data_IF_552032318624
#
_entry.id   IF_552032318624
#
_cell.length_a   1.000
_cell.length_b   1.000
_cell.length_c   1.000
_cell.angle_alpha   90.00
_cell.angle_beta   90.00
_cell.angle_gamma   90.00
#
_symmetry.space_group_name_H-M   'P 1'
#
loop_
_entity.id
_entity.type
_entity.pdbx_description
1 polymer ?
#
# COMPACT_ATOMS: atom_id res chain seq x y z
N UNK A 1 16.65 13.71 46.59
CA UNK A 1 16.60 14.34 45.16
C UNK A 1 16.11 15.20 44.35
N UNK A 2 16.73 15.72 43.69
CA UNK A 2 16.48 17.42 43.08
C UNK A 2 15.29 17.49 42.59
N UNK A 3 14.50 18.59 42.56
CA UNK A 3 13.02 18.64 42.04
C UNK A 3 13.41 18.39 40.13
N UNK A 4 14.18 18.65 39.92
CA UNK A 4 14.31 18.80 38.14
C UNK A 4 14.40 17.08 38.04
N UNK A 5 15.08 16.62 38.40
CA UNK A 5 15.12 15.30 38.49
C UNK A 5 13.92 14.26 38.88
N UNK A 6 12.75 14.93 39.75
CA UNK A 6 11.65 14.36 39.84
C UNK A 6 10.73 14.62 38.94
N UNK A 7 10.36 15.77 38.29
CA UNK A 7 10.15 16.60 37.35
C UNK A 7 10.18 15.49 36.07
N UNK A 8 11.57 15.42 35.95
CA UNK A 8 11.74 14.86 34.29
C UNK A 8 11.60 13.26 34.75
N UNK A 9 11.85 12.83 35.23
CA UNK A 9 11.09 11.32 35.89
C UNK A 9 9.77 10.98 35.76
N UNK A 10 8.98 12.29 36.08
CA UNK A 10 7.83 12.25 36.24
C UNK A 10 6.96 12.00 34.31
N UNK A 11 7.65 13.42 33.74
CA UNK A 11 7.51 13.63 32.50
C UNK A 11 7.64 12.33 31.56
N UNK A 12 8.94 11.33 31.94
CA UNK A 12 9.27 9.98 31.46
C UNK A 12 8.53 9.11 31.10
N UNK A 13 7.44 9.13 32.85
CA UNK A 13 6.88 8.11 33.04
C UNK A 13 5.32 8.52 32.19
N UNK A 14 4.61 9.48 32.14
CA UNK A 14 3.76 9.81 31.91
C UNK A 14 3.54 9.64 30.23
N UNK A 15 4.90 10.38 29.58
CA UNK A 15 4.92 10.33 28.06
C UNK A 15 4.93 9.10 27.95
N UNK A 16 5.88 7.94 28.40
CA UNK A 16 5.94 6.48 28.18
C UNK A 16 4.74 5.74 28.30
N UNK A 17 4.26 6.19 29.33
CA UNK A 17 2.51 5.16 29.76
C UNK A 17 1.40 5.97 28.33
N UNK A 18 1.38 7.07 28.09
CA UNK A 18 0.90 7.89 27.01
C UNK A 18 0.93 7.11 25.71
N UNK A 19 2.33 7.01 25.36
CA UNK A 19 2.65 6.27 24.40
C UNK A 19 2.29 4.85 24.26
N UNK A 20 2.19 4.20 25.29
CA UNK A 20 1.34 2.76 24.92
C UNK A 20 0.32 2.51 25.01
N UNK A 21 -0.17 3.39 25.49
CA UNK A 21 -1.49 3.31 25.67
C UNK A 21 -2.06 3.40 23.93
N UNK A 22 -1.45 4.61 23.41
CA UNK A 22 -1.70 5.09 22.30
C UNK A 22 -1.86 3.64 21.00
N UNK A 23 -0.28 3.31 21.47
CA UNK A 23 -0.07 2.08 20.33
C UNK A 23 -0.98 0.64 20.91
N UNK A 24 -1.88 0.53 22.03
CA UNK A 24 -2.35 -0.43 22.50
C UNK A 24 -3.39 0.02 21.21
N UNK A 25 -4.12 0.96 21.86
CA UNK A 25 -5.55 1.62 20.68
C UNK A 25 -5.14 1.73 19.22
N UNK A 26 -4.40 1.82 18.89
CA UNK A 26 -3.63 1.82 17.46
C UNK A 26 -4.11 -0.32 16.91
N UNK A 27 -3.50 -1.04 17.97
CA UNK A 27 -4.06 -2.50 17.45
C UNK A 27 -5.05 -2.65 17.31
N UNK A 28 -6.23 -1.91 17.56
CA UNK A 28 -8.00 -2.29 17.36
C UNK A 28 -8.20 -1.02 16.65
N UNK A 29 -7.40 -0.20 15.71
CA UNK A 29 -8.03 1.00 14.86
C UNK A 29 -8.06 0.71 13.39
N UNK A 30 -8.94 0.01 12.74
CA UNK A 30 -8.27 -0.03 11.18
C UNK A 30 -7.90 1.25 10.61
N UNK A 31 -7.33 1.44 8.98
CA UNK A 31 -7.01 2.16 9.27
C UNK A 31 -8.25 2.20 7.91
N UNK A 32 -9.19 1.69 7.78
CA UNK A 32 -9.98 1.68 6.73
C UNK A 32 -11.13 2.68 7.03
N UNK A 33 -11.41 3.59 6.06
CA UNK A 33 -12.55 4.54 6.55
C UNK A 33 -13.65 4.25 5.84
N UNK A 34 -14.75 3.65 5.92
CA UNK A 34 -16.18 3.31 5.32
C UNK A 34 -16.82 4.98 4.50
N UNK A 35 -16.53 5.81 4.68
CA UNK A 35 -16.30 7.41 4.25
C UNK A 35 -15.89 7.09 2.32
N UNK A 36 -15.29 6.29 2.35
CA UNK A 36 -14.62 5.89 0.74
C UNK A 36 -15.56 5.37 -0.25
N UNK A 37 -16.59 4.91 0.81
CA UNK A 37 -17.68 3.92 -0.08
C UNK A 37 -18.73 4.87 -0.86
N UNK A 38 -18.34 6.35 -0.39
CA UNK A 38 -19.24 7.18 -0.53
C UNK A 38 -18.93 8.71 -1.71
N UNK A 39 -17.47 8.53 -1.77
CA UNK A 39 -16.58 9.21 -2.11
C UNK A 39 -16.65 9.45 -3.58
N UNK A 40 -17.10 10.63 -4.71
CA UNK A 40 -17.61 10.83 -5.39
C UNK A 40 -16.15 11.51 -6.06
N UNK A 41 -14.89 11.94 -5.46
CA UNK A 41 -13.87 12.51 -6.11
C UNK A 41 -12.64 11.18 -6.50
N UNK A 42 -13.08 9.76 -6.23
CA UNK A 42 -12.08 8.85 -6.64
C UNK A 42 -12.23 8.86 -8.67
N UNK A 43 -10.96 8.15 -8.99
CA UNK A 43 -10.81 8.27 -10.70
C UNK A 43 -11.90 7.01 -11.13
N UNK A 44 -12.49 6.05 -10.96
CA UNK A 44 -13.24 5.18 -11.17
C UNK A 44 -14.64 5.14 -10.61
N UNK A 45 -15.53 5.21 -11.80
CA UNK A 45 -16.77 5.11 -11.35
C UNK A 45 -17.11 3.90 -10.45
N UNK A 46 -17.41 4.45 -9.31
CA UNK A 46 -17.88 2.99 -7.66
C UNK A 46 -16.47 2.52 -7.56
N UNK A 47 -15.66 3.06 -7.54
CA UNK A 47 -14.01 2.82 -7.33
C UNK A 47 -13.82 1.80 -6.12
N UNK A 48 -14.13 1.82 -5.37
CA UNK A 48 -14.72 0.90 -4.14
C UNK A 48 -15.94 0.36 -3.86
N UNK A 49 -16.31 -0.78 -3.72
CA UNK A 49 -17.03 -1.78 -3.68
C UNK A 49 -17.08 -2.62 -2.27
N UNK A 50 -16.02 -2.22 -1.28
CA UNK A 50 -15.52 -2.89 -0.13
C UNK A 50 -14.56 -2.30 1.06
N UNK A 51 -15.06 -2.68 2.11
CA UNK A 51 -14.11 -1.85 3.10
C UNK A 51 -13.97 -2.85 4.28
N UNK A 52 -12.62 -3.09 4.87
CA UNK A 52 -12.00 -4.36 5.68
C UNK A 52 -12.44 -4.56 6.85
N UNK A 53 -13.18 -5.62 6.87
CA UNK A 53 -13.24 -6.91 7.98
C UNK A 53 -13.04 -7.96 8.10
N UNK A 54 -12.66 -9.12 6.75
CA UNK A 54 -12.88 -10.55 6.94
C UNK A 54 -11.70 -11.01 5.48
N UNK A 55 -11.00 -10.04 5.12
CA UNK A 55 -10.15 -10.78 4.44
C UNK A 55 -8.69 -11.88 3.97
N UNK A 56 -8.16 -11.67 5.22
CA UNK A 56 -7.24 -12.46 5.12
C UNK A 56 -7.70 -14.26 5.01
N UNK A 57 -8.81 -14.55 5.04
CA UNK A 57 -9.16 -16.14 4.34
C UNK A 57 -9.26 -16.14 2.91
N UNK A 58 -10.17 -14.69 2.03
CA UNK A 58 -10.02 -14.69 1.13
C UNK A 58 -8.41 -14.80 0.23
N UNK A 59 -7.41 -14.45 0.75
CA UNK A 59 -6.22 -14.42 0.56
C UNK A 59 -5.87 -15.63 0.07
N UNK A 60 -5.99 -16.71 1.05
CA UNK A 60 -5.40 -18.42 0.66
C UNK A 60 -6.49 -19.19 -0.30
N UNK A 61 -5.10 -19.97 -0.91
CA UNK A 61 -5.55 -20.60 -2.23
C UNK A 61 -6.45 -21.79 -1.77
N UNK A 62 -7.85 -21.69 -2.87
CA UNK A 62 -8.30 -22.57 -2.18
C UNK A 62 -8.46 -23.93 -2.74
N UNK A 63 -8.93 -25.20 -2.34
CA UNK A 63 -9.22 -26.53 -2.52
C UNK A 63 -8.62 -26.49 -4.41
N UNK A 64 -8.21 -27.16 -4.69
CA UNK A 64 -8.27 -27.34 -6.01
C UNK A 64 -8.68 -26.06 -7.39
N UNK A 65 -7.85 -24.86 -6.62
CA UNK A 65 -7.51 -23.90 -7.25
C UNK A 65 -6.30 -23.96 -8.55
N UNK A 66 -6.61 -23.50 -9.69
CA UNK A 66 -5.57 -23.66 -10.52
C UNK A 66 -5.14 -22.32 -10.30
N UNK A 67 -2.92 -22.24 -10.36
CA UNK A 67 -2.48 -20.67 -10.31
C UNK A 67 -2.95 -19.38 -10.92
N UNK A 68 -3.66 -19.78 -11.87
CA UNK A 68 -3.88 -18.61 -12.86
C UNK A 68 -5.47 -18.26 -12.27
N UNK A 69 -6.09 -18.85 -11.80
CA UNK A 69 -7.92 -18.75 -11.26
C UNK A 69 -7.06 -18.11 -9.95
N UNK A 70 -6.63 -18.05 -9.20
CA UNK A 70 -6.19 -17.73 -8.18
C UNK A 70 -5.35 -16.18 -8.19
N UNK A 71 -4.52 -15.87 -8.95
CA UNK A 71 -3.97 -14.68 -9.65
C UNK A 71 -5.08 -13.89 -10.18
N UNK A 72 -5.64 -14.49 -10.64
CA UNK A 72 -7.02 -13.60 -11.09
C UNK A 72 -8.05 -12.98 -10.31
N UNK A 73 -8.64 -14.03 -9.56
CA UNK A 73 -9.05 -13.96 -8.46
C UNK A 73 -8.73 -12.53 -7.15
N UNK A 74 -6.80 -12.55 -7.36
CA UNK A 74 -6.35 -11.78 -6.36
C UNK A 74 -6.26 -10.27 -6.78
N UNK A 75 -6.21 -10.35 -8.51
CA UNK A 75 -6.18 -9.31 -8.82
C UNK A 75 -7.32 -8.49 -8.59
N UNK A 76 -8.64 -9.25 -9.09
CA UNK A 76 -9.83 -8.73 -9.15
C UNK A 76 -10.23 -8.29 -7.25
N UNK A 77 -10.02 -9.32 -6.90
CA UNK A 77 -10.19 -8.56 -4.92
C UNK A 77 -9.56 -7.04 -4.50
N UNK A 78 -8.15 -7.30 -5.38
CA UNK A 78 -7.15 -5.78 -5.07
C UNK A 78 -8.01 -4.29 -5.83
N UNK A 79 -8.72 -4.80 -6.89
CA UNK A 79 -9.37 -3.99 -7.66
C UNK A 79 -10.58 -3.98 -7.12
N UNK A 80 -11.25 -4.77 -6.12
CA UNK A 80 -12.47 -4.13 -5.66
C UNK A 80 -12.67 -3.31 -4.09
N UNK A 81 -11.59 -3.59 -3.66
CA UNK A 81 -11.10 -3.58 -2.26
C UNK A 81 -10.34 -2.01 -2.05
N UNK A 82 -9.43 -1.38 -3.19
CA UNK A 82 -8.17 -0.42 -3.00
C UNK A 82 -9.31 0.52 -3.70
N UNK A 83 -9.13 1.74 -3.35
CA UNK A 83 -9.84 3.47 -4.11
C UNK A 83 -8.68 3.44 -4.52
N UNK A 84 -8.55 4.24 -5.87
CA UNK A 84 -7.48 5.28 -6.85
C UNK A 84 -8.16 6.43 -5.92
N UNK A 85 -7.49 7.25 -5.18
CA UNK A 85 -7.87 8.45 -3.91
C UNK A 85 -6.27 8.70 -3.50
N UNK A 86 -5.88 10.21 -4.31
CA UNK A 86 -4.63 10.42 -3.71
C UNK A 86 -4.83 12.54 -3.30
N UNK A 87 -6.21 12.61 -2.87
CA UNK A 87 -6.56 14.34 -3.13
C UNK A 87 -5.85 14.61 -1.36
N UNK A 88 -5.12 15.65 -1.26
CA UNK A 88 -5.27 16.19 0.13
C UNK A 88 -6.36 16.47 0.93
N UNK A 89 -7.44 16.76 -0.17
CA UNK A 89 -9.08 16.91 0.99
C UNK A 89 -9.10 15.61 1.71
N UNK A 90 -8.35 14.33 1.65
CA UNK A 90 -8.72 13.24 2.05
C UNK A 90 -7.75 12.61 2.90
N UNK A 91 -6.86 13.65 3.14
CA UNK A 91 -5.34 13.57 3.30
C UNK A 91 -5.61 12.98 5.18
N UNK A 92 -6.36 13.44 6.07
CA UNK A 92 -6.67 12.65 7.76
C UNK A 92 -7.77 11.55 7.10
N UNK A 93 -9.01 12.09 6.34
CA UNK A 93 -10.03 11.22 6.53
C UNK A 93 -10.00 9.67 5.91
N UNK A 94 -8.93 10.11 4.95
CA UNK A 94 -8.72 8.31 4.51
C UNK A 94 -7.30 7.99 4.67
N UNK A 95 -6.85 8.55 6.57
CA UNK A 95 -5.66 8.13 6.41
C UNK A 95 -4.18 8.03 5.75
N UNK A 96 -4.36 8.81 4.39
CA UNK A 96 -2.62 9.28 3.69
C UNK A 96 -2.12 9.52 4.24
N UNK A 97 -1.88 10.55 5.33
CA UNK A 97 -0.67 10.50 6.33
C UNK A 97 -1.16 9.74 7.32
N UNK A 98 -0.51 8.78 7.96
CA UNK A 98 -0.25 7.70 8.95
C UNK A 98 -0.50 8.33 9.89
N UNK A 99 -1.89 7.67 10.45
CA UNK A 99 -2.86 8.23 12.31
C UNK A 99 -1.76 8.34 13.37
N UNK A 100 -1.49 9.02 14.40
CA UNK A 100 -0.72 8.67 15.72
C UNK A 100 -1.09 7.49 16.11
N UNK A 101 -2.28 7.52 16.24
CA UNK A 101 -2.56 5.78 16.64
C UNK A 101 -1.67 4.80 15.95
N UNK A 102 -1.79 5.01 14.84
CA UNK A 102 -1.15 3.94 13.99
C UNK A 102 0.36 3.74 14.03
N UNK A 103 1.21 4.86 14.12
CA UNK A 103 2.53 5.03 14.11
C UNK A 103 2.98 6.91 14.66
N UNK A 104 3.23 6.63 15.54
CA UNK A 104 3.03 8.12 16.10
C UNK A 104 5.21 9.00 15.28
N UNK A 105 5.74 8.18 15.24
CA UNK A 105 7.22 8.28 14.41
C UNK A 105 7.09 8.83 13.10
N UNK A 106 6.05 7.67 12.33
CA UNK A 106 5.68 8.17 10.77
C UNK A 106 5.01 9.28 11.03
N UNK A 107 3.67 9.04 11.76
CA UNK A 107 2.98 10.70 11.90
C UNK A 107 3.73 11.85 11.89
N UNK A 108 4.68 11.93 12.84
CA UNK A 108 6.09 13.09 13.11
C UNK A 108 6.40 13.32 11.81
N UNK A 109 7.13 12.05 11.19
CA UNK A 109 7.62 12.04 9.91
C UNK A 109 7.12 13.02 9.08
N UNK A 110 5.73 12.76 8.61
CA UNK A 110 4.62 13.45 8.03
C UNK A 110 4.12 14.74 8.41
N UNK A 111 5.23 15.35 9.09
CA UNK A 111 5.27 16.73 9.56
C UNK A 111 6.72 17.67 9.28
N UNK A 112 7.68 17.06 9.75
CA UNK A 112 9.22 17.57 9.72
C UNK A 112 9.50 16.90 8.40
N UNK A 113 8.97 16.55 7.50
CA UNK A 113 9.40 15.67 6.39
C UNK A 113 8.20 14.87 5.19
N UNK A 114 7.66 16.44 5.19
CA UNK A 114 6.15 16.47 4.37
C UNK A 114 6.66 15.78 3.10
N UNK A 115 7.38 16.04 1.81
CA UNK A 115 7.78 15.69 0.96
C UNK A 115 7.70 14.13 0.34
N UNK A 116 8.13 13.11 1.98
CA UNK A 116 7.71 11.93 1.75
C UNK A 116 7.02 11.40 2.65
N UNK A 117 6.51 12.23 3.56
CA UNK A 117 5.90 11.44 4.60
C UNK A 117 4.31 12.28 4.66
N UNK A 118 3.69 12.95 4.37
CA UNK A 118 2.92 13.83 4.26
C UNK A 118 1.61 12.61 3.77
N UNK A 119 1.74 12.08 2.75
CA UNK A 119 0.66 10.97 2.26
C UNK A 119 1.46 9.72 1.66
N UNK A 120 1.43 8.80 2.73
CA UNK A 120 2.46 7.42 2.87
C UNK A 120 1.42 6.60 2.12
N UNK A 121 2.93 5.77 1.56
CA UNK A 121 2.84 4.50 0.54
C UNK A 121 3.34 3.49 1.32
N UNK A 122 2.87 2.58 1.94
CA UNK A 122 3.07 1.66 2.57
C UNK A 122 4.13 0.23 2.11
N UNK A 123 4.67 -0.04 2.31
CA UNK A 123 5.75 -1.36 1.97
C UNK A 123 5.29 -1.96 2.84
N UNK A 124 4.62 -2.32 3.55
CA UNK A 124 3.83 -3.42 4.62
C UNK A 124 2.35 -3.27 4.06
N UNK A 125 2.41 -4.81 3.23
CA UNK A 125 1.01 -4.52 2.18
C UNK A 125 -0.31 -4.68 2.92
N UNK A 126 -0.05 -5.32 4.35
CA UNK A 126 -1.19 -5.75 5.12
C UNK A 126 -2.18 -4.37 5.66
N UNK A 127 -0.99 -3.06 6.25
CA UNK A 127 -1.10 -1.69 6.00
C UNK A 127 -1.94 -1.16 4.79
N UNK A 128 -1.05 -1.09 3.74
CA UNK A 128 -1.66 -0.74 2.43
C UNK A 128 -2.99 -1.37 2.29
N UNK A 129 -3.52 -2.78 2.27
CA UNK A 129 -4.76 -3.47 2.31
C UNK A 129 -5.77 -2.81 3.67
N UNK A 130 -5.12 -2.96 4.45
CA UNK A 130 -5.80 -2.13 5.69
C UNK A 130 -6.60 -1.03 5.51
N UNK A 131 -5.83 -0.35 5.03
CA UNK A 131 -6.20 1.77 4.45
C UNK A 131 -7.40 1.28 3.56
N UNK A 132 -7.39 0.53 2.47
CA UNK A 132 -8.60 0.57 1.39
C UNK A 132 -7.98 1.42 0.30
N UNK A 133 -7.00 2.40 0.77
CA UNK A 133 -6.78 3.57 -0.63
C UNK A 133 -5.26 3.63 -0.99
N UNK A 134 -4.97 4.01 -2.12
CA UNK A 134 -3.53 4.20 -2.67
C UNK A 134 -3.46 4.82 -4.04
N UNK A 135 -2.36 4.33 -4.40
CA UNK A 135 -2.25 5.08 -6.21
C UNK A 135 -2.23 3.07 -6.23
N UNK A 136 -1.66 3.46 -7.58
CA UNK A 136 -1.52 2.20 -8.79
C UNK A 136 -0.59 1.91 -7.79
N UNK A 137 0.90 1.85 -7.70
CA UNK A 137 1.45 1.39 -6.66
C UNK A 137 1.43 1.11 -5.41
N UNK A 138 -0.02 1.14 -4.59
CA UNK A 138 0.09 0.99 -3.76
C UNK A 138 -0.93 -0.73 -4.05
N UNK A 139 -1.90 -0.60 -5.08
CA UNK A 139 -2.51 -1.84 -5.33
C UNK A 139 -1.56 -3.01 -5.95
N UNK A 140 -0.46 -2.46 -6.40
CA UNK A 140 0.58 -3.72 -7.29
C UNK A 140 1.64 -4.19 -5.99
N UNK A 141 1.74 -3.29 -4.72
CA UNK A 141 2.49 -3.66 -3.60
C UNK A 141 1.46 -4.43 -2.88
N UNK A 142 0.09 -4.41 -2.93
CA UNK A 142 -0.68 -5.34 -1.93
C UNK A 142 -1.22 -6.52 -2.81
N UNK A 143 -0.82 -6.64 -4.06
CA UNK A 143 -1.16 -8.14 -4.69
C UNK A 143 0.21 -8.70 -4.69
N UNK A 144 1.11 -8.24 -4.85
CA UNK A 144 2.79 -8.50 -4.86
C UNK A 144 2.58 -9.09 -3.72
N UNK A 145 1.89 -8.36 -2.61
CA UNK A 145 2.46 -8.92 -0.79
C UNK A 145 1.82 -10.25 -1.05
N UNK A 146 0.28 -10.12 -1.38
CA UNK A 146 -0.71 -11.44 -0.98
C UNK A 146 0.28 -12.50 -1.76
N UNK A 147 0.57 -13.00 -3.13
CA UNK A 147 1.17 -13.38 -3.59
C UNK A 147 2.57 -14.37 -2.85
N UNK A 148 3.61 -12.82 -2.96
CA UNK A 148 4.70 -13.75 -2.39
C UNK A 148 4.20 -14.29 -0.54
N UNK A 149 3.05 -13.88 -0.07
CA UNK A 149 2.38 -14.91 1.10
C UNK A 149 2.34 -16.40 0.85
N UNK A 150 1.89 -16.49 -0.19
CA UNK A 150 1.01 -17.84 -0.75
C UNK A 150 2.55 -18.16 -1.61
N UNK A 151 3.72 -17.97 -1.52
CA UNK A 151 4.88 -18.68 -2.53
C UNK A 151 4.94 -18.52 -3.88
N UNK A 152 4.20 -17.44 -4.29
CA UNK A 152 3.90 -17.40 -5.92
C UNK A 152 4.64 -16.31 -6.08
N UNK A 153 6.13 -16.44 -7.02
CA UNK A 153 6.97 -15.17 -7.75
C UNK A 153 6.04 -13.92 -8.64
N UNK A 154 6.32 -12.97 -7.46
CA UNK A 154 5.75 -11.73 -8.12
C UNK A 154 6.73 -10.62 -7.89
N UNK A 155 6.60 -9.51 -8.52
CA UNK A 155 7.65 -8.37 -9.02
C UNK A 155 7.13 -7.77 -9.01
N UNK A 156 7.33 -6.39 -8.64
CA UNK A 156 6.58 -5.10 -9.87
C UNK A 156 7.45 -4.58 -10.72
N UNK A 157 6.55 -3.73 -11.72
CA UNK A 157 6.77 -3.64 -12.50
C UNK A 157 6.28 -1.73 -12.57
N UNK A 158 7.29 -1.01 -12.44
CA UNK A 158 7.14 0.32 -12.94
C UNK A 158 7.40 0.79 -14.48
N UNK A 159 6.44 1.31 -14.92
CA UNK A 159 5.70 1.94 -16.28
C UNK A 159 6.14 3.38 -16.45
N UNK A 160 6.11 3.55 -17.91
CA UNK A 160 6.29 5.68 -17.19
C UNK A 160 4.93 5.95 -16.81
N UNK A 161 5.00 6.26 -15.58
CA UNK A 161 3.63 6.98 -15.13
C UNK A 161 2.64 5.62 -14.46
N UNK A 162 3.15 4.55 -14.71
CA UNK A 162 1.98 3.42 -14.37
C UNK A 162 3.01 2.53 -13.27
N UNK A 163 2.04 1.67 -12.40
CA UNK A 163 2.96 0.21 -11.62
C UNK A 163 1.81 -0.44 -11.68
N UNK A 164 2.25 -1.86 -12.05
CA UNK A 164 1.46 -2.92 -12.32
C UNK A 164 2.53 -4.40 -11.33
N UNK A 165 1.79 -5.54 -11.37
CA UNK A 165 2.42 -6.56 -10.65
C UNK A 165 2.70 -6.79 -12.09
N UNK A 166 3.99 -8.30 -11.88
CA UNK A 166 4.19 -9.32 -12.64
C UNK A 166 4.26 -10.55 -11.73
N UNK A 167 3.69 -11.67 -12.25
CA UNK A 167 4.13 -12.56 -11.47
C UNK A 167 3.61 -14.09 -12.37
N UNK A 168 4.40 -15.01 -11.85
CA UNK A 168 4.77 -16.47 -12.28
C UNK A 168 3.13 -16.97 -12.15
N UNK A 169 2.89 -17.33 -13.93
CA UNK A 169 1.30 -18.30 -14.12
C UNK A 169 1.68 -19.80 -13.73
N UNK A 170 2.92 -20.25 -13.83
CA UNK A 170 3.28 -21.57 -13.78
C UNK A 170 3.18 -22.23 -15.40
N UNK A 171 3.03 -21.92 -16.54
CA UNK A 171 3.12 -22.20 -17.48
C UNK A 171 4.13 -21.14 -18.43
N UNK A 172 4.99 -21.77 -18.24
CA UNK A 172 6.23 -20.72 -18.98
C UNK A 172 5.79 -19.37 -19.02
N UNK A 173 5.02 -18.43 -18.73
CA UNK A 173 4.90 -17.50 -18.91
C UNK A 173 4.87 -16.59 -17.08
N UNK A 174 5.45 -15.34 -17.44
CA UNK A 174 5.34 -14.25 -16.98
C UNK A 174 4.70 -13.48 -17.05
N UNK A 175 3.44 -12.79 -16.24
CA UNK A 175 2.14 -12.20 -16.82
C UNK A 175 2.01 -11.26 -16.26
N UNK A 176 1.38 -9.78 -16.82
CA UNK A 176 1.33 -9.02 -16.28
C UNK A 176 -0.24 -8.76 -15.91
N UNK A 177 -0.30 -8.03 -14.64
CA UNK A 177 -1.81 -7.67 -13.54
C UNK A 177 -1.91 -6.30 -13.01
N UNK A 178 -2.71 -5.71 -13.52
CA UNK A 178 -3.24 -4.58 -13.07
C UNK A 178 -4.32 -4.49 -12.33
N UNK A 179 -3.95 -4.33 -11.13
CA UNK A 179 -5.23 -4.88 -9.91
C UNK A 179 -5.44 -3.15 -9.66
N UNK A 180 -5.02 -2.13 -10.16
CA UNK A 180 -5.81 -0.52 -10.10
C UNK A 180 -7.07 -0.63 -11.34
N UNK A 181 -6.29 -1.74 -12.21
CA UNK A 181 -7.37 -1.06 -13.40
C UNK A 181 -8.56 -2.92 -13.37
N UNK A 182 -7.86 -3.66 -12.66
CA UNK A 182 -8.68 -5.37 -12.92
C UNK A 182 -8.26 -5.94 -14.25
N UNK A 183 -7.12 -5.63 -14.48
CA UNK A 183 -6.69 -6.18 -16.25
C UNK A 183 -5.53 -7.07 -15.90
N UNK A 184 -6.05 -8.09 -16.88
CA UNK A 184 -4.94 -8.62 -16.96
C UNK A 184 -4.24 -9.30 -18.87
N UNK A 185 -3.07 -8.65 -18.70
CA UNK A 185 -2.73 -8.58 -19.79
C UNK A 185 -1.48 -10.68 -19.75
N UNK A 186 -1.84 -11.42 -20.91
CA UNK A 186 -1.59 -12.53 -20.77
C UNK A 186 -0.80 -12.59 -22.13
N UNK A 187 0.68 -11.29 -21.50
CA UNK A 187 1.64 -11.54 -22.48
C UNK A 187 2.83 -10.82 -21.08
N UNK A 188 3.82 -11.68 -21.33
CA UNK A 188 5.31 -10.88 -20.95
C UNK A 188 5.42 -9.34 -20.86
N UNK A 189 6.36 -8.82 -20.26
CA UNK A 189 6.53 -6.98 -20.27
C UNK A 189 7.22 -7.06 -21.49
N UNK A 190 8.04 -7.72 -21.96
CA UNK A 190 8.80 -7.52 -23.56
C UNK A 190 7.49 -7.91 -24.91
N UNK A 191 7.13 -8.57 -24.84
CA UNK A 191 6.42 -8.88 -25.64
C UNK A 191 4.85 -7.68 -25.72
N UNK A 192 4.66 -6.83 -24.79
CA UNK A 192 3.79 -5.66 -24.28
C UNK A 192 4.74 -4.37 -24.73
N UNK A 193 5.84 -4.63 -24.25
CA UNK A 193 6.98 -3.27 -25.48
C UNK A 193 7.35 -3.52 -26.24
N UNK A 194 7.32 -4.96 -27.40
CA UNK A 194 7.36 -4.76 -28.97
C UNK A 194 5.94 -4.54 -29.29
N UNK A 195 4.82 -4.86 -28.99
CA UNK A 195 3.73 -4.25 -29.41
C UNK A 195 2.89 -3.79 -28.45
N UNK A 196 3.03 -2.55 -28.26
CA UNK A 196 2.51 -1.23 -26.91
C UNK A 196 0.76 -1.67 -27.04
N UNK A 197 0.39 -1.31 -28.62
CA UNK A 197 -1.09 -1.16 -28.85
C UNK A 197 -1.74 -2.41 -28.81
N UNK A 198 -1.00 -3.61 -28.27
CA UNK A 198 -2.20 -4.33 -28.19
C UNK A 198 -2.63 -4.54 -26.64
N UNK A 199 -2.45 -3.52 -25.50
CA UNK A 199 -3.25 -3.44 -24.71
C UNK A 199 -3.74 -2.45 -24.35
N UNK A 200 -4.14 -1.94 -25.61
CA UNK A 200 -5.81 -1.05 -26.09
C UNK A 200 -6.78 -1.82 -25.97
N UNK A 201 -7.10 -2.92 -26.45
CA UNK A 201 -8.09 -3.50 -26.45
C UNK A 201 -8.14 -4.41 -25.07
N UNK A 202 -7.00 -4.76 -24.67
CA UNK A 202 -7.21 -5.20 -23.69
C UNK A 202 -7.71 -4.16 -21.88
N UNK A 203 -7.15 -2.81 -22.46
CA UNK A 203 -7.97 -1.72 -21.35
C UNK A 203 -9.17 -1.06 -21.75
N UNK A 204 -10.00 -1.75 -22.92
CA UNK A 204 -10.69 -0.97 -23.51
C UNK A 204 -12.15 -0.34 -22.26
N UNK A 205 -12.31 -1.85 -21.74
CA UNK A 205 -13.41 -2.04 -21.17
C UNK A 205 -13.21 -1.21 -19.58
N UNK A 206 -12.37 -1.13 -19.12
CA UNK A 206 -11.73 -0.47 -17.49
C UNK A 206 -11.43 0.98 -17.93
N UNK A 207 -11.62 0.92 -18.81
CA UNK A 207 -11.18 2.50 -19.27
C UNK A 207 -12.42 3.57 -19.57
N UNK A 208 -13.12 2.87 -20.08
CA UNK A 208 -14.63 3.74 -20.05
C UNK A 208 -15.21 3.36 -18.63
N UNK A 209 -14.60 2.74 -17.76
CA UNK A 209 -15.12 3.29 -16.41
C UNK A 209 -14.66 4.43 -15.49
N UNK A 210 -14.01 5.61 -16.08
CA UNK A 210 -13.69 6.17 -15.82
C UNK A 210 -14.59 6.86 -15.71
N UNK A 211 -14.82 7.77 -14.09
CA UNK A 211 -15.33 9.31 -14.30
C UNK A 211 -14.81 10.03 -15.35
N UNK A 212 -15.86 10.99 -15.65
CA UNK A 212 -15.13 12.28 -16.84
C UNK A 212 -14.79 13.30 -15.82
N UNK A 213 -14.00 12.90 -14.78
CA UNK A 213 -12.57 13.77 -14.04
C UNK A 213 -12.14 14.49 -15.99
N UNK A 214 -11.31 15.33 -15.21
CA UNK A 214 -10.93 16.39 -16.67
C UNK A 214 -10.14 16.13 -17.53
N UNK A 215 -9.38 14.78 -17.27
CA UNK A 215 -8.62 14.40 -18.28
C UNK A 215 -8.25 12.79 -18.15
N UNK A 216 -9.61 11.66 -18.44
CA UNK A 216 -8.84 10.37 -18.35
C UNK A 216 -7.46 9.67 -19.31
N UNK A 217 -6.98 9.04 -18.14
CA UNK A 217 -6.03 8.46 -19.48
C UNK A 217 -6.64 7.75 -20.98
N UNK A 218 -5.82 8.56 -21.79
CA UNK A 218 -6.90 7.98 -23.13
C UNK A 218 -6.05 6.31 -23.07
N UNK A 219 -6.71 5.21 -24.69
CA UNK A 219 -6.50 4.24 -24.36
C UNK A 219 -5.01 4.06 -25.48
N UNK A 220 -4.66 5.90 -26.01
CA UNK A 220 -3.37 5.34 -26.70
C UNK A 220 -2.17 6.03 -25.66
N UNK A 221 -2.68 6.89 -24.29
CA UNK A 221 -1.42 7.11 -23.43
C UNK A 221 -0.90 5.90 -22.40
N UNK A 222 -2.38 5.15 -22.23
CA UNK A 222 -2.09 3.93 -21.66
C UNK A 222 -1.24 3.13 -22.75
N UNK A 223 -1.47 2.68 -23.73
CA UNK A 223 -0.29 1.89 -24.50
C UNK A 223 0.62 2.46 -24.64
N UNK A 224 0.84 3.76 -24.61
CA UNK A 224 2.42 4.58 -24.17
C UNK A 224 3.13 4.33 -23.18
N UNK A 225 2.46 3.74 -21.98
CA UNK A 225 3.13 3.48 -21.19
C UNK A 225 4.04 2.41 -20.77
N UNK A 226 3.41 1.48 -22.00
CA UNK A 226 4.03 0.49 -22.14
C UNK A 226 4.87 0.06 -23.04
N UNK A 227 5.33 1.31 -23.56
CA UNK A 227 6.61 1.30 -24.55
C UNK A 227 7.31 1.16 -23.37
N UNK A 228 8.56 0.81 -24.41
CA UNK A 228 10.17 0.41 -23.69
C UNK A 228 10.78 1.48 -23.08
N UNK A 229 10.13 3.15 -23.30
CA UNK A 229 10.94 4.13 -22.70
C UNK A 229 10.75 4.32 -20.82
N UNK A 230 11.76 3.96 -20.00
CA UNK A 230 11.32 4.03 -18.36
C UNK A 230 10.42 2.99 -17.61
N UNK A 231 11.02 1.84 -18.08
CA UNK A 231 10.35 0.45 -17.71
C UNK A 231 11.54 0.08 -17.01
N UNK A 232 11.14 -0.70 -15.66
CA UNK A 232 12.07 -0.93 -14.86
C UNK A 232 11.53 -2.36 -13.94
N UNK A 233 11.46 -3.33 -14.21
CA UNK A 233 11.55 -4.78 -13.25
C UNK A 233 12.30 -4.66 -12.09
N UNK A 234 11.41 -4.48 -10.91
CA UNK A 234 11.87 -4.55 -9.45
C UNK A 234 12.05 -6.08 -9.10
N UNK A 235 13.45 -6.38 -9.45
CA UNK A 235 13.75 -8.21 -8.77
C UNK A 235 13.31 -8.08 -7.46
N UNK A 236 13.92 -7.50 -6.76
CA UNK A 236 13.97 -6.88 -5.29
C UNK A 236 12.30 -7.22 -4.99
N UNK A 237 11.04 -6.82 -5.83
CA UNK A 237 9.86 -7.04 -5.85
C UNK A 237 8.92 -5.37 -4.66
N UNK A 238 8.41 -5.78 -3.87
CA UNK A 238 8.13 -4.64 -3.51
C UNK A 238 9.12 -3.95 -2.19
N UNK A 239 10.30 -4.42 -1.96
CA UNK A 239 11.38 -3.70 -1.40
C UNK A 239 12.57 -3.25 -2.43
N UNK A 240 12.51 -3.78 -3.44
CA UNK A 240 13.11 -2.88 -4.77
C UNK A 240 12.65 -1.76 -5.22
N UNK A 241 11.20 -1.93 -5.64
CA UNK A 241 10.47 -1.01 -5.52
C UNK A 241 10.56 0.19 -5.13
N UNK A 242 10.03 0.68 -3.38
CA UNK A 242 9.97 1.40 -2.51
C UNK A 242 11.30 1.87 -2.32
N UNK A 243 12.44 1.39 -2.63
CA UNK A 243 14.07 1.37 -2.13
C UNK A 243 14.09 1.03 -0.65
N UNK A 244 15.53 0.55 -0.61
CA UNK A 244 15.58 -0.18 0.64
C UNK A 244 15.58 0.82 1.81
N UNK A 245 16.13 1.57 1.50
CA UNK A 245 15.64 2.84 3.02
C UNK A 245 14.45 2.93 3.54
N UNK A 246 13.39 3.24 2.48
CA UNK A 246 12.05 3.45 2.86
C UNK A 246 11.47 2.37 3.67
N UNK A 247 11.71 0.69 2.98
CA UNK A 247 11.11 -0.07 3.59
C UNK A 247 11.82 -0.72 4.76
N UNK A 248 13.22 -0.37 5.21
CA UNK A 248 13.49 -0.36 6.71
C UNK A 248 13.04 0.83 7.46
N UNK A 249 13.43 1.62 6.98
CA UNK A 249 12.55 2.88 7.95
C UNK A 249 11.44 2.20 8.56
N UNK A 250 10.04 1.69 7.78
CA UNK A 250 9.14 1.47 7.87
C UNK A 250 9.01 0.51 8.76
N UNK A 251 9.70 -0.69 8.58
CA UNK A 251 9.75 -1.90 9.62
C UNK A 251 10.12 -1.50 10.68
N UNK A 252 11.55 -0.86 10.83
CA UNK A 252 12.20 -0.47 12.18
C UNK A 252 10.94 0.68 12.99
N UNK A 253 10.74 1.29 12.51
CA UNK A 253 9.46 2.49 12.73
C UNK A 253 8.46 1.63 13.98
N UNK A 254 7.94 0.40 13.61
CA UNK A 254 6.74 -0.65 14.02
C UNK A 254 7.53 -1.08 15.10
N UNK A 255 8.60 -1.62 15.00
CA UNK A 255 9.66 -1.54 16.42
C UNK A 255 9.65 -0.60 17.33
N UNK A 256 10.51 0.49 16.45
CA UNK A 256 10.56 1.68 17.58
C UNK A 256 9.48 2.54 18.15
N UNK A 257 7.88 2.10 17.64
CA UNK A 257 6.89 2.66 17.92
C UNK A 257 6.90 2.09 19.59
N UNK A 258 7.16 0.78 19.88
CA UNK A 258 6.94 -0.53 21.45
C UNK A 258 8.07 0.31 22.10
N UNK A 259 9.22 0.39 21.68
CA UNK A 259 10.57 0.39 22.33
C UNK A 259 11.00 1.75 22.90
N UNK A 260 10.67 2.37 22.28
CA UNK A 260 10.60 3.75 22.61
C UNK A 260 10.08 4.07 23.85
N UNK A 261 9.00 4.03 24.10
CA UNK A 261 8.14 4.03 25.39
C UNK A 261 8.47 2.89 26.59
N UNK A 262 8.81 2.19 26.29
CA UNK A 262 9.46 0.88 27.15
C UNK A 262 10.58 1.77 27.93
N UNK A 263 11.55 2.03 26.71
CA UNK A 263 12.91 2.61 27.29
C UNK A 263 12.98 4.10 28.06
N UNK A 264 11.94 4.76 28.04
CA UNK A 264 11.16 5.88 28.54
C UNK A 264 11.34 5.27 30.10
N UNK A 265 10.08 4.57 30.40
CA UNK A 265 10.23 3.49 31.53
C UNK A 265 10.85 2.99 32.20
N UNK A 266 12.31 2.32 31.45
CA UNK A 266 12.96 2.05 32.27
C UNK A 266 14.10 2.74 32.64
N UNK A 267 14.37 4.15 32.14
CA UNK A 267 15.09 5.13 32.74
C UNK A 267 14.23 6.07 34.11
N UNK A 268 13.10 5.94 33.67
CA UNK A 268 12.47 6.31 35.32
C UNK A 268 12.90 5.19 36.21
N UNK A 269 13.09 4.27 36.28
CA UNK A 269 13.28 2.93 37.54
C UNK A 269 14.28 2.78 37.69
N UNK A 270 15.67 2.99 36.78
CA UNK A 270 17.05 2.91 36.55
C UNK A 270 17.46 3.88 37.76
N UNK A 271 17.51 5.15 38.20
CA UNK A 271 17.89 5.98 39.18
C UNK A 271 17.80 5.76 40.11
N UNK A 272 18.72 5.46 40.99
CA UNK A 272 18.71 5.11 42.62
C UNK A 272 17.88 6.29 43.27
N UNK A 273 17.52 6.20 44.43
CA UNK A 273 17.24 7.78 45.22
C UNK A 273 18.31 8.47 45.54
#
# INVERSE_FOLDING_TARGET
>A
MNLKVLMIKKALLVVGVSLLILNTVGLFTSLSNKAILSEQETVFKNDVKAVSGEYPAETKIRENEERLDYLLRMNTLVNNYIAYYWEDAGKSTYNLQIPITENYILWMAGYVFPEHYAKYEFANYWKAFDRGVGLCSQHAIILTGILNDNNIPAKIISLSGHVVTYADTGVDNWNIFDSNYGVFIPHTLEEAENNPKMVKDIYKNSIADYREVDEPISLEEMAAVYGTEGNQVYEDGIRGYVGFKKYYIEKGSYWAIWLFPLLLLLFHFRYPK
#
